data_IF_345403679454
#
_entry.id   IF_345403679454
#
_cell.length_a   1.000
_cell.length_b   1.000
_cell.length_c   1.000
_cell.angle_alpha   90.00
_cell.angle_beta   90.00
_cell.angle_gamma   90.00
#
_symmetry.space_group_name_H-M   'P 1'
#
loop_
_entity.id
_entity.type
_entity.pdbx_description
1 polymer ?
#
# COMPACT_ATOMS: atom_id res chain seq x y z
N UNK A 1 -29.19 -0.29 -4.27
CA UNK A 1 -28.13 -0.50 -3.10
C UNK A 1 -27.08 -0.53 -4.53
N UNK A 2 -25.99 -0.09 -4.01
CA UNK A 2 -24.56 0.23 -4.48
C UNK A 2 -23.60 -0.46 -3.89
N UNK A 3 -22.50 -0.85 -4.37
CA UNK A 3 -21.49 -1.79 -4.08
C UNK A 3 -20.05 -1.18 -4.32
N UNK A 4 -18.46 -1.05 -3.43
CA UNK A 4 -17.75 -0.40 -3.50
C UNK A 4 -16.82 -1.23 -2.82
N UNK A 5 -16.05 -1.93 -3.77
CA UNK A 5 -15.08 -3.03 -3.40
C UNK A 5 -13.38 -2.37 -3.21
N UNK A 6 -13.40 -2.30 -1.75
CA UNK A 6 -11.98 -1.92 -0.67
C UNK A 6 -11.25 -3.21 -0.82
N UNK A 7 -10.25 -3.36 -1.36
CA UNK A 7 -8.89 -4.19 -1.55
C UNK A 7 -9.53 -5.52 -2.04
N UNK A 8 -8.32 -6.35 -2.10
CA UNK A 8 -8.74 -8.10 -2.51
C UNK A 8 -7.16 -8.43 -2.38
N UNK A 9 -7.27 -8.68 -0.59
CA UNK A 9 -5.98 -9.27 -0.38
C UNK A 9 -6.39 -10.94 -0.72
N UNK A 10 -5.15 -11.77 0.26
CA UNK A 10 -5.11 -12.84 0.36
C UNK A 10 -4.21 -13.28 2.00
N UNK A 11 -4.55 -13.91 2.51
CA UNK A 11 -3.99 -14.77 3.27
C UNK A 11 -2.66 -15.73 2.88
N UNK A 12 -1.89 -15.78 4.03
CA UNK A 12 -1.09 -17.24 4.17
C UNK A 12 -2.11 -18.36 5.09
N UNK A 13 -2.05 -19.28 4.98
CA UNK A 13 -2.46 -20.52 5.64
C UNK A 13 -1.58 -20.70 7.14
N UNK A 14 -2.15 -21.48 7.94
CA UNK A 14 -1.31 -21.76 8.48
C UNK A 14 -1.39 -23.55 8.69
N UNK A 15 -0.52 -23.94 9.52
CA UNK A 15 0.03 -25.72 9.69
C UNK A 15 -1.34 -26.51 9.11
N UNK A 16 -2.65 -25.95 9.31
CA UNK A 16 -3.48 -26.61 9.51
C UNK A 16 -3.88 -27.20 7.84
N UNK A 17 -3.74 -26.18 6.90
CA UNK A 17 -3.45 -26.03 5.31
C UNK A 17 -2.07 -26.72 4.81
N UNK A 18 -1.79 -27.76 4.97
CA UNK A 18 -0.42 -28.21 4.03
C UNK A 18 -0.33 -28.21 2.68
N UNK A 19 0.17 -27.85 1.75
CA UNK A 19 0.26 -27.54 0.63
C UNK A 19 -0.59 -26.61 -0.67
N UNK A 20 -0.86 -25.60 0.62
CA UNK A 20 -1.51 -24.32 0.47
C UNK A 20 -0.92 -23.41 0.29
N UNK A 21 -0.45 -22.74 -0.45
CA UNK A 21 0.24 -21.55 -0.45
C UNK A 21 -0.51 -20.25 -0.53
N UNK A 22 -1.45 -19.64 -0.51
CA UNK A 22 -2.73 -18.64 0.01
C UNK A 22 -3.87 -19.13 -0.04
N UNK A 23 -4.95 -18.05 0.41
CA UNK A 23 -6.15 -18.17 0.22
C UNK A 23 -6.27 -16.74 0.36
N UNK A 24 -7.61 -16.69 -1.02
CA UNK A 24 -8.62 -15.82 -1.29
C UNK A 24 -9.81 -15.61 -0.79
N UNK A 25 -10.61 -14.66 -0.63
CA UNK A 25 -11.62 -14.20 0.02
C UNK A 25 -12.60 -15.17 -1.20
N UNK A 26 -13.94 -15.76 -0.49
CA UNK A 26 -14.95 -16.40 -1.34
C UNK A 26 -15.73 -14.43 -2.05
N UNK A 27 -15.52 -14.91 -3.03
CA UNK A 27 -16.82 -13.55 -3.87
C UNK A 27 -17.92 -13.75 -4.23
N UNK A 28 -18.65 -14.89 -4.07
CA UNK A 28 -19.63 -15.59 -4.77
C UNK A 28 -20.81 -14.36 -4.10
N UNK A 29 -20.77 -13.75 -3.32
CA UNK A 29 -21.86 -12.43 -3.04
C UNK A 29 -21.74 -11.48 -4.03
N UNK A 30 -20.60 -11.39 -4.76
CA UNK A 30 -20.02 -10.47 -5.27
C UNK A 30 -20.37 -10.58 -6.94
N UNK A 31 -20.00 -11.74 -7.22
CA UNK A 31 -20.71 -12.45 -8.35
C UNK A 31 -21.55 -12.72 -8.73
N UNK A 32 -22.63 -12.89 -7.88
CA UNK A 32 -24.17 -12.41 -7.65
C UNK A 32 -24.85 -11.10 -7.96
N UNK A 33 -23.97 -10.01 -7.93
CA UNK A 33 -24.35 -8.65 -7.59
C UNK A 33 -23.71 -7.60 -8.50
N UNK A 34 -22.72 -8.83 -9.20
CA UNK A 34 -22.26 -7.36 -10.11
C UNK A 34 -22.28 -6.53 -10.43
N UNK A 35 -23.98 -6.70 -10.99
CA UNK A 35 -24.39 -5.24 -11.91
C UNK A 35 -24.44 -4.14 -10.98
N UNK A 36 -23.96 -4.04 -9.24
CA UNK A 36 -24.42 -3.30 -8.23
C UNK A 36 -22.83 -2.83 -7.96
N UNK A 37 -21.39 -3.16 -8.40
CA UNK A 37 -20.44 -2.96 -8.04
C UNK A 37 -20.26 -1.57 -9.07
N UNK A 38 -19.83 -0.63 -8.40
CA UNK A 38 -19.58 0.78 -9.43
C UNK A 38 -17.78 0.50 -9.10
N UNK A 39 -17.23 0.41 -8.42
CA UNK A 39 -15.62 0.63 -8.53
C UNK A 39 -14.93 -0.46 -7.41
N UNK A 40 -13.51 -1.04 -7.59
CA UNK A 40 -12.46 -0.92 -6.83
C UNK A 40 -11.79 -0.09 -6.15
N UNK A 41 -11.53 -0.26 -5.20
CA UNK A 41 -10.18 0.88 -4.42
C UNK A 41 -9.64 0.12 -3.79
N UNK A 42 -7.81 0.59 -3.67
CA UNK A 42 -6.92 -0.24 -2.79
C UNK A 42 -6.08 1.03 -2.10
N UNK A 43 -6.67 0.75 -0.73
CA UNK A 43 -5.95 1.48 -0.08
C UNK A 43 -4.28 1.46 0.08
N UNK A 44 -3.37 0.02 0.05
CA UNK A 44 -2.08 -0.01 -0.74
C UNK A 44 -1.73 -1.39 -1.24
N UNK A 45 -0.10 -1.37 -1.31
CA UNK A 45 0.29 -2.17 -2.66
C UNK A 45 0.87 -3.82 -1.25
N UNK A 46 0.36 -4.03 -0.08
CA UNK A 46 0.43 -5.05 0.49
C UNK A 46 -0.33 -6.55 0.13
N UNK A 47 0.20 -7.24 0.32
CA UNK A 47 -0.58 -8.77 -0.30
C UNK A 47 -1.36 -8.87 0.56
N UNK A 48 -1.64 -9.17 1.40
CA UNK A 48 -2.88 -9.00 2.53
C UNK A 48 -4.26 -7.79 1.92
N UNK A 49 -3.75 -6.82 1.19
CA UNK A 49 -4.95 -5.92 0.50
C UNK A 49 -4.63 -6.17 -1.03
N UNK A 50 -3.66 -6.28 -1.54
CA UNK A 50 -3.89 -6.63 -3.37
C UNK A 50 -3.33 -8.05 -3.71
N UNK A 51 -3.10 -9.10 -2.78
CA UNK A 51 -2.16 -10.01 -2.93
C UNK A 51 -3.23 -11.04 -3.74
N UNK A 52 -4.59 -10.71 -3.90
CA UNK A 52 -6.01 -11.78 -4.73
C UNK A 52 -5.79 -11.14 -5.87
N UNK A 53 -5.38 -9.91 -6.49
CA UNK A 53 -6.08 -9.12 -7.34
C UNK A 53 -5.94 -10.25 -9.12
N UNK A 54 -4.61 -11.07 -9.28
CA UNK A 54 -4.46 -11.76 -10.20
C UNK A 54 -5.77 -13.34 -10.58
N UNK A 55 -6.07 -13.39 -9.37
CA UNK A 55 -7.38 -14.09 -9.55
C UNK A 55 -8.93 -13.67 -8.99
N UNK A 56 -9.03 -12.84 -8.66
CA UNK A 56 -10.37 -11.58 -8.81
C UNK A 56 -10.74 -10.89 -9.41
N UNK A 57 -9.36 -10.05 -9.74
CA UNK A 57 -9.69 -8.87 -10.31
C UNK A 57 -10.32 -8.89 -11.84
N UNK A 58 -10.01 -10.21 -12.99
CA UNK A 58 -10.56 -10.21 -13.92
C UNK A 58 -12.14 -10.97 -14.30
N UNK A 59 -12.01 -11.15 -12.56
CA UNK A 59 -13.68 -11.61 -12.64
C UNK A 59 -14.79 -10.08 -12.51
N UNK A 60 -14.46 -9.12 -12.58
CA UNK A 60 -15.00 -7.51 -12.48
C UNK A 60 -15.12 -7.33 -13.97
N UNK A 61 -14.29 -7.51 -14.71
CA UNK A 61 -14.50 -7.69 -15.81
C UNK A 61 -13.91 -5.91 -16.38
N UNK A 62 -13.54 -5.64 -17.84
CA UNK A 62 -12.66 -4.07 -17.58
C UNK A 62 -13.62 -2.82 -17.74
N UNK A 63 -14.84 -2.90 -17.46
CA UNK A 63 -15.70 -1.72 -17.32
C UNK A 63 -15.72 -1.32 -16.12
N UNK A 64 -14.94 -1.79 -14.82
CA UNK A 64 -15.37 -1.45 -13.09
C UNK A 64 -14.47 -0.46 -13.35
N UNK A 65 -14.22 0.60 -12.92
CA UNK A 65 -12.82 1.44 -12.60
C UNK A 65 -12.24 0.89 -11.10
N UNK A 66 -10.94 0.73 -11.31
CA UNK A 66 -9.85 0.64 -10.25
C UNK A 66 -9.53 1.71 -9.78
N UNK A 67 -9.51 2.06 -8.50
CA UNK A 67 -9.02 3.11 -7.92
C UNK A 67 -7.76 3.07 -7.20
N UNK A 68 -6.76 3.27 -7.10
CA UNK A 68 -5.52 3.49 -6.05
C UNK A 68 -4.27 4.75 -6.74
N UNK A 69 -3.07 4.57 -6.20
CA UNK A 69 -1.94 5.20 -6.26
C UNK A 69 -1.11 4.91 -7.20
N UNK A 70 -0.27 5.94 -7.60
CA UNK A 70 0.43 4.89 -8.99
C UNK A 70 1.41 4.01 -8.48
N UNK A 71 1.78 4.03 -7.37
CA UNK A 71 2.44 2.98 -6.79
C UNK A 71 2.26 1.45 -6.36
N UNK A 72 1.09 1.81 -6.21
CA UNK A 72 -0.10 0.19 -5.92
C UNK A 72 -1.12 -0.10 -7.34
N UNK A 73 -1.30 0.96 -8.10
CA UNK A 73 -1.41 0.27 -9.56
C UNK A 73 -0.33 -0.01 -10.33
N UNK A 74 0.82 0.20 -10.15
CA UNK A 74 2.27 -0.75 -10.17
C UNK A 74 2.64 -1.72 -10.35
N UNK A 75 1.84 -2.13 -8.75
CA UNK A 75 2.02 -3.18 -7.96
C UNK A 75 1.52 -4.37 -8.35
N UNK A 76 -0.14 -3.56 -8.80
CA UNK A 76 -1.25 -4.58 -9.23
C UNK A 76 -1.01 -4.80 -10.50
N UNK A 77 -0.37 -4.26 -11.83
CA UNK A 77 -0.36 -4.36 -12.95
C UNK A 77 0.73 -5.25 -13.16
N UNK A 78 2.32 -5.43 -12.34
CA UNK A 78 3.29 -6.69 -12.17
C UNK A 78 2.15 -7.95 -11.78
N UNK A 79 1.55 -8.04 -11.04
CA UNK A 79 0.63 -9.36 -10.47
C UNK A 79 0.03 -9.59 -11.54
N UNK A 80 -1.07 -8.56 -12.46
CA UNK A 80 -1.62 -9.15 -13.57
C UNK A 80 -0.96 -9.10 -14.36
N UNK A 81 0.47 -9.62 -15.02
CA UNK A 81 1.21 -10.02 -15.74
C UNK A 81 1.60 -11.15 -15.91
N UNK A 82 1.25 -12.01 -14.43
CA UNK A 82 1.82 -13.00 -14.21
C UNK A 82 -0.03 -13.83 -14.32
N UNK A 83 -0.85 -13.15 -14.93
CA UNK A 83 -2.32 -13.89 -14.63
C UNK A 83 -2.11 -14.94 -16.26
N UNK A 84 -3.18 -15.76 -15.48
CA UNK A 84 -3.56 -16.80 -16.85
C UNK A 84 -4.57 -16.40 -17.79
N UNK A 85 -5.11 -15.28 -17.64
CA UNK A 85 -6.22 -14.64 -18.29
C UNK A 85 -6.12 -13.54 -18.91
N UNK A 86 -6.23 -13.18 -19.61
CA UNK A 86 -6.66 -12.00 -20.47
C UNK A 86 -7.62 -10.76 -19.83
N UNK A 87 -6.63 -10.01 -19.37
CA UNK A 87 -7.95 -8.60 -18.58
C UNK A 87 -6.92 -7.21 -18.99
N UNK A 88 -7.91 -6.62 -19.20
CA UNK A 88 -7.01 -5.10 -19.53
C UNK A 88 -8.41 -4.02 -18.33
N UNK A 89 -7.89 -3.74 -17.12
CA UNK A 89 -9.01 -3.49 -16.39
C UNK A 89 -8.45 -1.81 -16.33
N UNK A 90 -9.97 -1.48 -15.72
CA UNK A 90 -9.94 0.15 -16.28
C UNK A 90 -9.09 1.05 -14.73
N UNK A 91 -7.72 0.99 -14.99
CA UNK A 91 -6.88 1.57 -13.87
C UNK A 91 -7.07 2.91 -14.01
N UNK A 92 -7.56 3.53 -12.65
CA UNK A 92 -7.57 5.23 -12.46
C UNK A 92 -6.50 5.30 -11.43
N UNK A 93 -5.83 6.31 -11.65
CA UNK A 93 -4.81 6.78 -10.90
C UNK A 93 -5.01 7.70 -10.01
N UNK A 94 -4.87 7.97 -8.69
CA UNK A 94 -5.28 8.72 -7.65
C UNK A 94 -4.38 9.61 -7.00
N UNK A 95 -4.40 11.12 -7.13
CA UNK A 95 -3.19 11.40 -6.00
C UNK A 95 -3.88 12.08 -4.91
N UNK A 96 -3.04 11.05 -3.77
CA UNK A 96 -3.33 11.57 -2.35
C UNK A 96 -3.76 12.58 -1.67
N UNK A 97 -2.54 13.64 -2.44
CA UNK A 97 -2.41 14.96 -2.10
C UNK A 97 -3.23 15.88 -2.49
N UNK A 98 -4.11 15.71 -3.05
CA UNK A 98 -4.91 16.56 -4.26
C UNK A 98 -6.21 16.87 -3.42
N UNK A 99 -6.80 15.82 -2.49
CA UNK A 99 -8.21 15.77 -1.46
C UNK A 99 -9.30 15.69 -2.66
N UNK A 100 -9.15 15.32 -3.94
CA UNK A 100 -10.16 15.49 -5.46
C UNK A 100 -11.00 14.62 -4.63
N UNK A 101 -12.21 15.02 -4.58
CA UNK A 101 -13.84 14.21 -4.21
C UNK A 101 -14.15 13.46 -5.72
N UNK A 102 -14.30 11.61 -6.02
CA UNK A 102 -14.49 11.26 -6.87
C UNK A 102 -15.74 11.12 -7.12
N UNK A 103 -16.35 11.43 -7.91
CA UNK A 103 -17.83 10.71 -7.62
C UNK A 103 -18.14 9.77 -8.72
N UNK A 104 -18.25 8.47 -7.96
CA UNK A 104 -18.33 7.57 -8.52
C UNK A 104 -19.62 6.54 -8.76
N UNK A 105 -20.92 6.98 -8.49
CA UNK A 105 -21.98 7.17 -8.89
C UNK A 105 -22.94 8.52 -8.37
N UNK A 106 -24.54 7.89 -8.80
CA UNK A 106 -25.29 8.75 -8.15
C UNK A 106 -25.30 9.48 -6.20
N UNK A 107 -24.73 8.34 -6.34
CA UNK A 107 -25.14 8.51 -4.45
C UNK A 107 -23.65 8.18 -3.65
N UNK A 108 -22.22 7.73 -4.45
CA UNK A 108 -21.50 7.35 -3.68
C UNK A 108 -20.37 8.39 -4.49
N UNK A 109 -19.18 8.95 -3.21
CA UNK A 109 -18.23 9.72 -3.55
C UNK A 109 -16.77 9.19 -2.79
N UNK A 110 -16.13 9.05 -3.53
CA UNK A 110 -14.82 8.48 -2.99
C UNK A 110 -13.83 9.28 -2.90
N UNK A 111 -13.38 9.59 -1.62
CA UNK A 111 -11.97 10.93 -1.76
C UNK A 111 -10.43 10.05 -0.86
N UNK A 112 -9.55 10.37 -1.40
CA UNK A 112 -8.11 9.61 -1.36
C UNK A 112 -7.33 10.80 -0.40
N UNK A 113 -6.90 10.28 1.03
CA UNK A 113 -6.25 11.07 1.38
C UNK A 113 -4.68 9.83 2.44
N UNK A 114 -3.67 10.46 2.11
CA UNK A 114 -2.45 10.15 2.64
C UNK A 114 -2.11 9.84 3.81
N UNK A 115 -1.79 8.68 4.21
CA UNK A 115 -1.34 8.20 5.13
C UNK A 115 -0.27 7.26 5.64
N UNK A 116 0.87 7.58 6.32
CA UNK A 116 1.75 6.84 6.34
C UNK A 116 1.37 5.05 6.73
N UNK A 117 2.93 4.48 6.34
CA UNK A 117 3.25 3.10 6.30
C UNK A 117 4.36 2.26 5.74
N UNK A 118 4.53 1.54 5.73
CA UNK A 118 5.59 1.00 5.19
C UNK A 118 5.86 0.83 3.73
N UNK A 119 5.19 0.71 3.39
CA UNK A 119 5.04 0.96 1.79
C UNK A 119 4.91 2.54 1.37
N UNK A 120 5.10 2.66 -0.02
CA UNK A 120 4.89 3.85 -1.10
C UNK A 120 3.16 4.08 -1.24
N UNK A 121 2.55 5.12 -1.38
CA UNK A 121 1.12 5.71 -2.01
C UNK A 121 0.20 4.75 -0.74
N UNK A 122 0.43 4.39 0.69
CA UNK A 122 -0.49 4.30 1.80
C UNK A 122 -1.67 5.70 1.65
N UNK A 123 -3.25 4.85 1.86
CA UNK A 123 -4.65 6.21 1.77
C UNK A 123 -5.10 5.57 2.60
N UNK A 124 -6.11 6.60 3.49
CA UNK A 124 -6.97 6.61 4.24
C UNK A 124 -8.33 6.93 2.70
N UNK A 125 -9.22 6.44 3.00
CA UNK A 125 -10.65 6.79 1.93
C UNK A 125 -12.00 7.76 2.57
N UNK A 126 -12.14 8.57 2.08
CA UNK A 126 -13.48 9.22 2.75
C UNK A 126 -14.72 8.50 1.86
N UNK A 127 -15.69 8.05 1.95
CA UNK A 127 -16.60 7.75 1.73
C UNK A 127 -17.93 8.42 2.21
N UNK A 128 -18.55 9.21 0.95
CA UNK A 128 -19.61 9.58 1.27
C UNK A 128 -21.26 8.89 0.73
N UNK A 129 -22.00 8.76 1.49
CA UNK A 129 -23.10 8.31 1.06
C UNK A 129 -24.34 8.98 1.85
N UNK A 130 -25.68 8.72 0.84
CA UNK A 130 -26.92 9.23 1.69
C UNK A 130 -27.02 8.98 3.34
N UNK A 131 -25.99 7.87 3.50
CA UNK A 131 -27.01 6.90 4.95
C UNK A 131 -26.00 7.49 6.02
N UNK A 132 -24.27 8.33 5.67
CA UNK A 132 -23.37 8.79 6.24
C UNK A 132 -22.52 8.94 5.61
N UNK A 133 -21.17 8.93 6.32
CA UNK A 133 -19.81 9.28 6.00
C UNK A 133 -19.00 7.63 6.60
N UNK A 134 -18.25 7.37 5.82
CA UNK A 134 -17.88 6.47 6.23
C UNK A 134 -15.82 6.57 6.20
N UNK A 135 -15.18 6.81 7.23
CA UNK A 135 -13.73 6.85 6.52
C UNK A 135 -13.00 5.21 7.10
N UNK A 136 -12.21 5.12 5.77
CA UNK A 136 -11.46 3.91 5.82
C UNK A 136 -10.28 4.03 6.27
N UNK A 137 -9.51 3.83 7.22
CA UNK A 137 -7.62 3.76 7.49
C UNK A 137 -6.49 3.74 6.15
N UNK A 138 -7.62 2.28 6.10
CA UNK A 138 -6.30 0.94 5.85
C UNK A 138 -5.16 1.25 6.64
N UNK A 139 -3.91 0.29 6.41
CA UNK A 139 -2.68 -0.01 7.11
C UNK A 139 -2.07 1.82 7.35
N UNK A 140 -2.13 1.53 8.32
CA UNK A 140 -1.19 3.52 8.54
C UNK A 140 -0.22 3.14 10.26
N UNK A 141 0.53 3.75 9.93
CA UNK A 141 1.18 4.13 11.23
C UNK A 141 1.25 6.30 11.16
N UNK A 142 1.44 6.47 12.99
CA UNK A 142 2.44 7.75 13.25
C UNK A 142 3.42 7.95 13.58
N UNK A 143 4.16 8.70 12.68
CA UNK A 143 5.48 8.93 12.79
C UNK A 143 6.01 10.62 12.79
N UNK A 144 6.20 11.16 13.53
CA UNK A 144 7.10 12.72 13.64
C UNK A 144 7.66 12.73 12.49
N UNK A 145 8.47 12.19 12.47
CA UNK A 145 9.75 12.77 11.36
C UNK A 145 9.66 11.49 10.52
N UNK A 146 8.93 11.39 9.02
CA UNK A 146 8.94 10.04 8.11
C UNK A 146 9.86 10.47 7.12
N UNK A 147 10.24 9.33 6.52
CA UNK A 147 11.03 9.26 5.48
C UNK A 147 10.44 9.45 3.55
N UNK A 148 9.18 9.41 4.46
CA UNK A 148 8.17 10.20 3.10
C UNK A 148 7.54 11.21 3.29
N UNK A 149 6.60 11.84 2.50
CA UNK A 149 5.71 12.78 2.88
C UNK A 149 4.89 12.79 4.41
N UNK A 150 4.47 13.71 4.80
CA UNK A 150 3.30 13.75 6.25
C UNK A 150 1.92 12.94 6.18
N UNK A 151 1.72 12.71 7.17
CA UNK A 151 0.53 12.16 7.23
C UNK A 151 -0.58 13.20 7.04
N UNK A 152 -1.51 13.14 6.41
CA UNK A 152 -2.68 13.75 6.10
C UNK A 152 -2.93 14.13 7.35
N UNK A 153 -2.99 14.12 8.60
CA UNK A 153 -4.22 14.23 9.33
C UNK A 153 -4.95 15.63 9.75
N UNK A 154 -4.61 16.59 9.18
CA UNK A 154 -5.37 17.74 9.01
C UNK A 154 -6.43 17.39 7.80
N UNK A 155 -6.65 16.49 7.32
CA UNK A 155 -7.79 16.93 6.15
C UNK A 155 -8.42 15.73 6.84
N UNK A 156 -7.78 14.97 7.42
CA UNK A 156 -9.25 13.90 8.08
C UNK A 156 -9.90 14.82 9.34
N UNK A 157 -8.83 15.42 9.73
CA UNK A 157 -10.24 16.23 11.28
C UNK A 157 -10.86 17.06 9.78
N UNK A 158 -10.71 17.82 9.60
CA UNK A 158 -11.65 18.83 8.96
C UNK A 158 -12.34 18.26 8.03
N UNK A 159 -12.85 17.16 7.67
CA UNK A 159 -13.61 16.34 7.38
C UNK A 159 -14.19 15.83 8.90
N UNK A 160 -13.71 15.29 9.65
CA UNK A 160 -14.33 15.03 10.78
C UNK A 160 -15.55 15.77 11.69
N UNK A 161 -14.50 17.64 11.33
CA UNK A 161 -15.28 18.48 12.02
C UNK A 161 -16.31 19.13 11.24
N UNK A 162 -16.40 19.13 9.82
CA UNK A 162 -17.31 19.98 8.99
C UNK A 162 -18.08 19.23 8.38
N UNK A 163 -17.95 17.70 8.31
CA UNK A 163 -18.86 16.78 7.68
C UNK A 163 -19.43 16.01 8.68
N UNK A 164 -18.69 15.68 9.39
CA UNK A 164 -18.83 14.15 10.10
C UNK A 164 -18.73 12.83 10.42
N UNK A 165 -18.41 11.97 10.41
CA UNK A 165 -17.71 10.76 10.68
C UNK A 165 -18.68 9.85 11.13
N UNK A 166 -19.53 8.58 10.45
CA UNK A 166 -20.64 8.09 11.23
C UNK A 166 -20.11 6.55 11.19
N UNK A 167 -18.93 6.20 10.31
CA UNK A 167 -18.41 4.97 11.43
C UNK A 167 -17.09 5.28 10.66
N UNK A 168 -15.99 5.11 11.57
CA UNK A 168 -14.61 4.91 11.20
C UNK A 168 -13.94 3.36 11.48
N UNK A 169 -13.49 2.82 10.07
CA UNK A 169 -12.67 1.75 9.73
C UNK A 169 -11.30 1.73 10.32
N UNK A 170 -10.84 1.49 11.58
CA UNK A 170 -9.39 1.37 11.22
C UNK A 170 -8.51 0.25 11.50
N UNK A 171 -7.21 0.05 11.99
CA UNK A 171 -6.58 -1.09 11.93
C UNK A 171 -6.25 -1.23 13.20
N UNK A 172 -6.05 -2.49 13.94
CA UNK A 172 -5.84 -2.94 15.46
C UNK A 172 -4.43 -3.51 15.18
N UNK A 173 -3.51 -3.98 14.46
CA UNK A 173 -2.81 -5.14 13.95
C UNK A 173 -1.62 -5.12 15.81
N UNK A 174 -1.41 -4.16 16.22
CA UNK A 174 -0.45 -4.22 17.15
C UNK A 174 -1.41 -3.41 18.30
N UNK A 175 -2.53 -3.41 18.60
CA UNK A 175 -3.25 -3.35 19.71
C UNK A 175 -3.05 -4.22 20.88
N UNK A 176 -2.46 -5.24 21.29
CA UNK A 176 -1.75 -6.30 22.18
C UNK A 176 -0.41 -5.77 22.44
N UNK A 177 0.32 -5.42 21.68
CA UNK A 177 1.43 -5.30 21.67
C UNK A 177 2.07 -3.84 22.88
N UNK A 178 2.21 -3.96 23.90
CA UNK A 178 2.46 -2.97 25.23
C UNK A 178 3.60 -2.21 24.63
N UNK A 179 3.24 -0.47 24.94
CA UNK A 179 4.54 0.19 24.87
C UNK A 179 4.02 1.15 23.47
N UNK A 180 5.35 1.97 23.60
CA UNK A 180 5.16 3.07 22.30
C UNK A 180 6.33 2.48 21.56
N UNK A 181 6.41 2.61 20.29
CA UNK A 181 7.41 2.44 19.04
C UNK A 181 7.92 3.88 18.90
N UNK A 182 8.68 4.13 19.93
CA UNK A 182 9.40 5.64 19.48
C UNK A 182 10.64 5.68 18.74
N UNK A 183 11.02 4.68 17.26
CA UNK A 183 12.22 4.39 16.93
C UNK A 183 11.40 5.23 15.85
N UNK A 184 12.23 6.36 15.01
CA UNK A 184 11.81 6.42 13.70
C UNK A 184 12.31 5.63 12.24
N UNK A 185 11.88 5.79 11.28
CA UNK A 185 12.73 4.79 10.19
C UNK A 185 14.50 5.52 10.13
N UNK A 186 14.17 7.12 10.52
CA UNK A 186 15.75 7.45 10.10
C UNK A 186 16.45 6.72 11.20
N UNK A 187 16.66 6.33 12.56
CA UNK A 187 16.83 5.98 13.97
C UNK A 187 17.23 4.80 13.13
N UNK A 188 16.60 3.69 12.95
CA UNK A 188 17.18 2.90 11.66
C UNK A 188 17.81 3.10 10.99
N UNK A 189 18.11 4.01 9.84
CA UNK A 189 19.17 4.52 9.19
C UNK A 189 20.20 4.79 9.66
N UNK A 190 20.25 5.35 10.88
CA UNK A 190 21.56 5.54 12.00
C UNK A 190 22.26 4.44 12.46
N UNK A 191 21.63 3.52 12.70
CA UNK A 191 21.90 2.26 12.87
C UNK A 191 22.73 1.63 12.19
N UNK A 192 21.82 1.12 10.83
CA UNK A 192 22.63 0.81 9.42
C UNK A 192 24.69 1.77 9.34
N UNK A 193 23.78 2.51 9.44
CA UNK A 193 25.39 3.99 9.19
C UNK A 193 26.39 3.33 10.42
N UNK A 194 26.04 3.38 11.43
CA UNK A 194 27.11 2.92 12.53
C UNK A 194 27.24 1.04 12.47
N UNK A 195 26.98 0.24 11.81
CA UNK A 195 27.29 -0.93 11.38
C UNK A 195 28.18 -1.05 10.57
N UNK A 196 27.93 -0.06 9.23
CA UNK A 196 28.97 0.13 7.79
C UNK A 196 30.02 0.64 8.42
N UNK A 197 30.40 1.83 9.30
CA UNK A 197 31.64 2.42 10.22
C UNK A 197 32.23 1.11 10.73
N UNK A 198 31.41 0.47 11.71
CA UNK A 198 32.36 -0.78 12.20
C UNK A 198 32.46 -2.18 11.54
N UNK A 199 32.24 -1.87 10.28
CA UNK A 199 32.65 -3.16 9.15
C UNK A 199 32.64 -2.73 7.97
N UNK A 200 33.67 -1.53 8.09
CA UNK A 200 34.37 -0.63 6.25
C UNK A 200 34.73 -1.96 5.85
N UNK A 201 35.45 -3.01 6.06
CA UNK A 201 35.71 -4.03 4.96
C UNK A 201 35.09 -4.74 4.29
N UNK A 202 33.90 -4.94 5.13
CA UNK A 202 33.21 -6.68 5.12
C UNK A 202 32.13 -6.03 4.01
N UNK A 203 31.89 -7.06 3.52
CA UNK A 203 30.34 -7.79 2.91
C UNK A 203 29.33 -7.57 3.85
N UNK A 204 28.66 -6.62 3.71
CA UNK A 204 27.31 -6.59 4.63
C UNK A 204 26.11 -7.10 3.76
N UNK A 205 25.35 -8.24 4.38
CA UNK A 205 24.32 -9.00 3.62
C UNK A 205 22.99 -8.31 4.62
N UNK A 206 21.86 -7.55 4.31
CA UNK A 206 21.10 -6.81 4.99
C UNK A 206 19.74 -7.43 4.63
N UNK A 207 18.53 -8.26 5.48
CA UNK A 207 17.77 -8.62 5.39
C UNK A 207 16.44 -7.84 5.68
N UNK A 208 15.59 -7.27 4.85
CA UNK A 208 14.36 -6.63 5.06
C UNK A 208 12.83 -7.21 4.28
N UNK A 209 11.73 -6.99 4.53
CA UNK A 209 10.66 -7.34 3.60
C UNK A 209 10.89 -6.12 2.53
N UNK A 210 10.62 -7.00 1.15
CA UNK A 210 10.55 -5.76 -0.12
C UNK A 210 9.72 -4.70 -0.03
N UNK A 211 8.80 -4.86 0.37
CA UNK A 211 7.82 -3.78 0.40
C UNK A 211 8.61 -3.06 1.30
N UNK A 212 9.26 -2.86 2.21
CA UNK A 212 9.83 -1.90 3.05
C UNK A 212 11.04 -0.62 1.86
N UNK A 213 10.21 0.11 1.31
CA UNK A 213 10.71 0.87 0.54
C UNK A 213 11.50 2.07 0.68
N UNK A 214 10.91 2.64 1.55
CA UNK A 214 11.57 3.68 2.77
C UNK A 214 12.93 2.96 3.35
N UNK A 215 12.93 2.27 4.16
CA UNK A 215 13.96 1.13 4.50
C UNK A 215 15.03 1.15 3.53
N UNK A 216 14.89 0.66 2.64
CA UNK A 216 15.42 0.67 1.44
C UNK A 216 16.34 1.74 1.00
N UNK A 217 15.81 2.94 0.87
CA UNK A 217 16.32 4.35 0.66
C UNK A 217 17.21 4.66 1.59
N UNK A 218 16.81 4.78 3.38
CA UNK A 218 17.78 4.69 3.81
C UNK A 218 19.29 3.88 3.33
N UNK A 219 18.89 2.52 3.59
CA UNK A 219 20.34 1.59 3.24
C UNK A 219 21.06 2.42 1.93
N UNK A 220 20.34 2.70 0.64
CA UNK A 220 20.91 3.10 -0.32
C UNK A 220 21.63 4.82 0.33
N UNK A 221 20.78 6.00 1.28
CA UNK A 221 21.73 6.68 1.55
C UNK A 221 23.12 6.67 2.19
N UNK A 222 22.30 5.30 3.37
CA UNK A 222 24.30 4.88 4.23
C UNK A 222 25.18 4.35 3.28
N UNK A 223 24.62 3.75 2.20
CA UNK A 223 25.46 3.24 0.88
C UNK A 223 26.55 4.02 0.62
N UNK A 224 25.64 5.50 0.21
CA UNK A 224 26.37 6.38 -0.70
C UNK A 224 27.25 7.26 0.52
N UNK A 225 26.74 7.31 1.54
CA UNK A 225 27.95 8.27 2.53
C UNK A 225 28.88 7.10 2.67
N UNK A 226 29.08 6.05 3.16
CA UNK A 226 30.34 5.37 2.93
C UNK A 226 30.79 4.79 1.66
N UNK A 227 30.95 5.21 0.64
CA UNK A 227 31.27 4.75 -0.59
C UNK A 227 30.94 3.12 -0.62
N UNK A 228 29.81 2.60 -0.34
CA UNK A 228 29.59 1.34 -0.78
C UNK A 228 28.62 1.13 -1.89
N UNK A 229 28.87 -0.01 -2.57
CA UNK A 229 27.84 -0.43 -3.35
C UNK A 229 26.98 -1.26 -3.18
N UNK A 230 25.76 -0.82 -3.84
CA UNK A 230 24.69 -2.16 -3.06
C UNK A 230 24.20 -3.04 -4.44
N UNK A 231 23.81 -4.15 -4.02
CA UNK A 231 22.98 -4.94 -4.96
C UNK A 231 22.13 -5.62 -4.64
N UNK A 232 20.88 -5.85 -5.33
CA UNK A 232 19.64 -5.88 -4.99
C UNK A 232 19.33 -7.73 -4.85
N UNK A 233 19.05 -7.96 -4.27
CA UNK A 233 18.57 -9.94 -4.58
C UNK A 233 17.21 -10.39 -3.95
N UNK A 234 17.17 -10.84 -5.01
CA UNK A 234 15.63 -11.65 -4.77
C UNK A 234 14.25 -11.09 -5.71
N UNK A 235 13.53 -11.56 -6.46
CA UNK A 235 12.29 -11.45 -7.37
C UNK A 235 11.75 -10.08 -6.88
N UNK A 236 10.63 -10.58 -5.57
CA UNK A 236 10.14 -9.51 -5.31
C UNK A 236 10.67 -7.75 -5.10
N UNK A 237 12.03 -8.25 -4.38
CA UNK A 237 12.68 -6.96 -4.11
C UNK A 237 13.02 -6.24 -5.72
N UNK A 238 13.23 -6.75 -6.59
CA UNK A 238 13.77 -6.40 -7.71
C UNK A 238 12.35 -5.64 -8.77
N UNK A 239 10.80 -6.38 -8.37
CA UNK A 239 10.21 -5.83 -8.75
C UNK A 239 9.54 -4.59 -8.17
N UNK A 240 9.96 -4.69 -6.96
CA UNK A 240 9.21 -3.98 -6.30
C UNK A 240 9.97 -2.42 -5.99
N UNK A 241 11.39 -2.28 -6.25
CA UNK A 241 12.42 -1.80 -6.54
C UNK A 241 12.25 -0.84 -7.69
N UNK A 242 11.78 -1.79 -9.04
CA UNK A 242 12.04 -1.27 -10.33
C UNK A 242 10.36 -0.17 -10.58
N UNK A 243 9.60 -0.48 -9.68
CA UNK A 243 8.04 0.08 -9.65
C UNK A 243 8.55 1.34 -8.75
N UNK A 244 8.81 1.44 -7.78
CA UNK A 244 9.13 2.40 -6.84
C UNK A 244 10.44 3.30 -7.72
N UNK A 245 10.99 2.64 -8.57
CA UNK A 245 12.09 4.06 -9.69
C UNK A 245 11.20 4.40 -10.41
N UNK A 246 10.51 3.72 -11.07
CA UNK A 246 9.34 3.97 -12.47
C UNK A 246 8.61 5.40 -11.36
N UNK A 247 7.72 5.32 -10.07
CA UNK A 247 7.06 5.91 -9.83
C UNK A 247 7.71 6.89 -8.61
N UNK A 248 9.12 7.18 -9.01
CA UNK A 248 9.96 8.17 -8.34
C UNK A 248 9.98 8.11 -6.72
N UNK A 249 9.18 7.37 -6.20
CA UNK A 249 9.37 6.72 -5.12
C UNK A 249 10.75 6.01 -4.29
N UNK A 250 11.68 6.22 -4.68
CA UNK A 250 13.45 5.49 -4.58
C UNK A 250 13.91 6.41 -5.47
N UNK A 251 14.97 6.68 -5.48
CA UNK A 251 16.16 7.28 -5.84
C UNK A 251 17.79 6.50 -5.40
N UNK A 252 17.89 5.94 -6.25
CA UNK A 252 18.98 5.25 -6.36
C UNK A 252 20.31 6.07 -6.81
N UNK A 253 21.43 6.00 -6.02
CA UNK A 253 22.64 7.27 -6.12
C UNK A 253 23.45 6.68 -7.01
N UNK A 254 23.63 7.32 -7.86
CA UNK A 254 24.49 6.94 -9.36
C UNK A 254 25.66 5.78 -8.62
N UNK A 255 26.72 6.34 -8.32
CA UNK A 255 27.62 5.52 -7.74
C UNK A 255 28.11 4.08 -6.41
N UNK A 256 26.52 4.17 -6.46
CA UNK A 256 25.98 2.96 -5.15
C UNK A 256 25.56 1.45 -6.05
#
# INVERSE_FOLDING_TARGET
DEILVIDMGYIFPNEDYPGVNFMTPDITYLENNMHKVKAVAFTHAHLDHIGAVRQLLPKFGNNIPIYATEFTIGMIKRQMEEATVESSPNYQVVDSHAHKIIQISEHLTLEFVHVLHSIPGCVAMIIRTPNGNIVHMGDWRFENDPVDTQFDMPRLIEVAQKEGVDLLMNESTNIDTPGTHPHSEYAIGDSIGQVMDNYEHARLIISCFSSQIYRLQLILNEAEKHGRKVAFAGFSMINAIEIALRTQQIRVPKDT
#
